data_IF_272080794815
#
_entry.id   IF_272080794815
#
_cell.length_a   1.000
_cell.length_b   1.000
_cell.length_c   1.000
_cell.angle_alpha   90.00
_cell.angle_beta   90.00
_cell.angle_gamma   90.00
#
_symmetry.space_group_name_H-M   'P 1'
#
loop_
_entity.id
_entity.type
_entity.pdbx_description
1 polymer ?
#
# COMPACT_ATOMS: atom_id res chain seq x y z
N UNK A 1 -5.13 8.21 13.34
CA UNK A 1 -5.25 8.61 11.97
C UNK A 1 -6.63 9.49 11.30
N UNK A 2 -6.23 10.28 10.93
CA UNK A 2 -6.85 11.90 10.33
C UNK A 2 -8.15 11.18 9.12
N UNK A 3 -9.03 12.05 9.25
CA UNK A 3 -10.27 12.08 8.47
C UNK A 3 -9.61 12.17 6.72
N UNK A 4 -9.10 13.03 7.07
CA UNK A 4 -8.32 13.69 5.78
C UNK A 4 -7.34 12.99 4.99
N UNK A 5 -6.73 11.68 5.60
CA UNK A 5 -5.67 11.03 5.03
C UNK A 5 -6.72 10.03 4.09
N UNK A 6 -7.89 8.85 4.72
CA UNK A 6 -8.67 8.89 4.42
C UNK A 6 -9.45 9.57 2.82
N UNK A 7 -10.11 10.35 3.01
CA UNK A 7 -10.23 11.25 1.42
C UNK A 7 -9.18 11.21 0.97
N UNK A 8 -8.04 11.78 1.00
CA UNK A 8 -7.08 12.20 0.17
C UNK A 8 -6.65 10.58 -0.61
N UNK A 9 -6.46 9.43 0.49
CA UNK A 9 -6.30 7.77 0.01
C UNK A 9 -7.63 7.86 -1.45
N UNK A 10 -8.61 7.70 -0.63
CA UNK A 10 -9.90 7.38 -1.37
C UNK A 10 -10.24 8.21 -3.29
N UNK A 11 -9.50 9.47 -3.00
CA UNK A 11 -9.26 9.85 -3.87
C UNK A 11 -8.44 9.98 -4.79
N UNK A 12 -7.23 9.69 -4.41
CA UNK A 12 -6.15 8.80 -5.55
C UNK A 12 -6.53 7.41 -5.83
N UNK A 13 -7.37 6.72 -5.00
CA UNK A 13 -7.93 5.35 -5.70
C UNK A 13 -9.50 5.00 -6.46
N UNK A 14 -10.07 6.39 -6.39
CA UNK A 14 -11.51 6.61 -7.00
C UNK A 14 -11.66 5.01 -8.07
N UNK A 15 -10.60 5.15 -8.77
CA UNK A 15 -10.88 3.73 -9.78
C UNK A 15 -11.04 2.24 -9.55
N UNK A 16 -10.73 2.19 -7.82
CA UNK A 16 -11.01 0.55 -6.56
C UNK A 16 -11.56 0.50 -6.47
N UNK A 17 -12.52 -0.06 -6.24
CA UNK A 17 -13.82 -0.55 -5.60
C UNK A 17 -13.74 -0.24 -4.23
N UNK A 18 -14.89 -0.10 -3.05
CA UNK A 18 -15.01 0.50 -1.87
C UNK A 18 -14.36 -0.46 -0.99
N UNK A 19 -14.30 -1.99 -1.16
CA UNK A 19 -14.23 -3.00 -0.81
C UNK A 19 -12.63 -3.55 -0.66
N UNK A 20 -12.16 -2.96 -2.21
CA UNK A 20 -10.66 -2.73 -1.76
C UNK A 20 -10.20 -1.30 -0.81
N UNK A 21 -10.61 -0.22 -0.89
CA UNK A 21 -10.36 0.54 0.16
C UNK A 21 -10.63 0.35 1.29
N UNK A 22 -11.70 -0.03 2.53
CA UNK A 22 -11.92 -0.46 3.29
C UNK A 22 -10.72 -1.89 3.86
N UNK A 23 -10.62 -2.82 2.62
CA UNK A 23 -9.42 -3.60 3.00
C UNK A 23 -8.20 -2.93 3.18
N UNK A 24 -7.65 -2.07 2.56
CA UNK A 24 -6.53 -1.20 2.75
C UNK A 24 -6.46 -0.61 4.04
N UNK A 25 -7.41 0.50 4.93
CA UNK A 25 -7.72 0.76 5.36
C UNK A 25 -7.62 -0.39 6.86
N UNK A 26 -8.40 -1.30 6.76
CA UNK A 26 -8.52 -2.40 7.90
C UNK A 26 -6.97 -2.99 7.93
N UNK A 27 -5.97 -3.15 6.58
CA UNK A 27 -4.16 -3.52 7.12
C UNK A 27 -3.59 -2.71 7.43
N UNK A 28 -3.74 -1.11 7.32
CA UNK A 28 -3.14 -0.17 7.97
C UNK A 28 -3.61 -0.05 9.48
N UNK A 29 -4.67 -0.48 10.08
CA UNK A 29 -4.82 -0.26 11.53
C UNK A 29 -4.56 -1.30 12.29
N UNK A 30 -4.01 -2.63 11.53
CA UNK A 30 -3.93 -3.70 11.87
C UNK A 30 -2.10 -3.47 12.06
N UNK A 31 -1.70 -2.87 11.26
CA UNK A 31 -0.09 -2.32 11.74
C UNK A 31 0.73 -2.31 10.92
N UNK A 32 1.32 -1.41 10.23
CA UNK A 32 2.30 -1.05 8.94
C UNK A 32 3.71 -0.68 9.74
N UNK A 33 4.77 -1.15 9.40
CA UNK A 33 5.99 -0.74 9.90
C UNK A 33 6.63 -0.73 8.93
N UNK A 34 7.43 0.83 9.16
CA UNK A 34 8.85 0.98 8.23
C UNK A 34 9.87 0.21 8.23
N UNK A 35 10.55 -0.19 7.77
CA UNK A 35 11.34 -1.35 8.24
C UNK A 35 12.66 -0.35 7.32
N UNK A 36 12.88 -0.14 6.06
CA UNK A 36 13.59 0.67 5.71
C UNK A 36 13.36 2.09 4.88
N UNK A 37 14.35 2.65 4.58
CA UNK A 37 13.41 4.03 3.83
C UNK A 37 12.76 3.77 2.86
N UNK A 38 12.71 2.49 2.04
CA UNK A 38 11.14 1.77 0.81
C UNK A 38 11.16 0.81 1.09
N UNK A 39 11.11 0.38 2.33
CA UNK A 39 10.92 -0.87 2.62
C UNK A 39 9.60 -0.86 3.83
N UNK A 40 8.88 -1.86 3.86
CA UNK A 40 7.58 -1.98 4.51
C UNK A 40 7.35 -2.96 5.26
N UNK A 41 6.53 -3.67 6.13
CA UNK A 41 6.06 -4.78 6.55
C UNK A 41 4.68 -4.34 7.05
N UNK A 42 3.88 -5.20 6.36
CA UNK A 42 2.37 -4.86 6.45
C UNK A 42 1.77 -6.44 7.25
N UNK A 43 1.07 -6.02 8.30
CA UNK A 43 0.24 -7.23 9.19
C UNK A 43 -0.97 -8.39 7.86
N UNK A 44 -0.55 -9.40 8.18
CA UNK A 44 -1.45 -10.34 7.33
C UNK A 44 -2.81 -10.00 8.43
N UNK A 45 -4.15 -10.17 7.52
CA UNK A 45 -5.16 -10.36 8.26
C UNK A 45 -5.19 -12.16 9.12
N UNK A 46 -6.47 -12.24 9.94
CA UNK A 46 -6.92 -13.91 9.78
C UNK A 46 -6.80 -14.83 9.00
N UNK A 47 -6.76 -15.56 8.43
CA UNK A 47 -6.77 -16.23 7.67
C UNK A 47 -6.45 -16.41 6.26
N UNK A 48 -5.09 -15.49 6.22
CA UNK A 48 -3.92 -14.92 5.33
C UNK A 48 -3.09 -15.96 5.43
N UNK A 49 -2.34 -16.31 4.73
CA UNK A 49 -1.25 -17.61 4.63
C UNK A 49 0.07 -17.21 4.65
N UNK A 50 0.16 -15.85 4.92
CA UNK A 50 1.31 -15.14 5.49
C UNK A 50 1.00 -14.23 6.70
N UNK A 51 1.57 -14.31 7.80
CA UNK A 51 1.61 -13.47 9.20
C UNK A 51 2.04 -12.07 8.69
N UNK A 52 2.58 -11.82 7.66
CA UNK A 52 3.62 -10.66 7.21
C UNK A 52 3.66 -10.71 5.15
N UNK A 53 3.71 -9.15 5.30
CA UNK A 53 3.59 -9.17 3.90
C UNK A 53 5.07 -7.76 4.04
N UNK A 54 5.83 -7.88 2.90
CA UNK A 54 6.74 -7.02 2.98
C UNK A 54 6.79 -5.94 1.63
N UNK A 55 6.55 -5.15 1.44
CA UNK A 55 6.14 -4.06 0.36
C UNK A 55 7.65 -3.10 0.57
N UNK A 56 7.96 -3.05 -0.96
CA UNK A 56 8.89 -2.37 -1.78
C UNK A 56 8.50 -1.60 -2.53
N UNK A 57 8.92 -0.83 -2.36
CA UNK A 57 9.31 0.65 -3.46
C UNK A 57 9.91 0.15 -4.32
N UNK A 58 10.12 0.34 -5.51
CA UNK A 58 11.17 0.33 -6.72
C UNK A 58 10.92 1.06 -7.74
N UNK A 59 11.06 2.55 -7.30
CA UNK A 59 11.23 3.97 -8.48
C UNK A 59 9.35 4.23 -8.88
N UNK A 60 9.86 4.40 -10.07
CA UNK A 60 8.51 4.91 -11.16
C UNK A 60 8.56 4.11 -12.19
N UNK A 61 7.41 4.26 -12.67
CA UNK A 61 7.74 3.38 -14.33
C UNK A 61 7.52 4.20 -15.38
N UNK A 62 7.90 3.92 -16.56
CA UNK A 62 7.43 5.28 -17.61
C UNK A 62 6.59 6.03 -17.44
N UNK A 63 5.79 5.87 -17.11
CA UNK A 63 4.47 7.05 -17.07
C UNK A 63 4.91 8.01 -15.59
N UNK A 64 5.83 7.56 -15.19
CA UNK A 64 6.28 8.24 -13.39
C UNK A 64 5.50 8.26 -12.60
N UNK A 65 4.61 6.62 -12.67
CA UNK A 65 3.58 6.18 -11.63
C UNK A 65 4.96 5.44 -10.75
N UNK A 66 4.16 5.49 -9.43
CA UNK A 66 5.11 4.88 -8.18
C UNK A 66 5.17 3.51 -8.48
N UNK A 67 6.23 2.65 -8.22
CA UNK A 67 5.76 0.83 -8.71
C UNK A 67 6.46 0.25 -7.30
N UNK A 68 5.48 -0.07 -6.89
CA UNK A 68 5.73 -1.28 -5.46
C UNK A 68 5.37 -2.76 -5.72
N UNK A 69 6.37 -3.34 -5.01
CA UNK A 69 6.58 -5.15 -5.17
C UNK A 69 5.74 -5.35 -3.61
N UNK A 70 4.69 -6.39 -3.92
CA UNK A 70 4.03 -7.19 -3.04
C UNK A 70 4.44 -8.50 -3.35
N UNK A 71 4.86 -9.30 -2.59
CA UNK A 71 4.66 -11.57 -2.81
C UNK A 71 3.12 -11.48 -2.93
N UNK A 72 2.57 -10.96 -2.77
CA UNK A 72 1.24 -11.33 -2.79
C UNK A 72 0.84 -11.37 -4.25
N UNK A 73 1.09 -10.30 -4.98
CA UNK A 73 1.17 -9.96 -6.30
C UNK A 73 1.93 -11.08 -7.48
N UNK A 74 2.81 -11.50 -7.09
CA UNK A 74 3.34 -13.37 -7.76
C UNK A 74 2.57 -14.08 -7.66
N UNK A 75 2.38 -14.42 -6.56
CA UNK A 75 0.52 -15.53 -6.76
C UNK A 75 -0.29 -15.01 -7.32
N UNK A 76 -0.70 -14.00 -7.26
CA UNK A 76 -2.38 -13.74 -8.55
C UNK A 76 -1.80 -13.68 -9.54
N UNK A 77 -0.72 -13.91 -10.05
CA UNK A 77 0.11 -13.84 -11.84
C UNK A 77 -0.60 -14.89 -11.95
N UNK A 78 -0.47 -16.15 -11.02
CA UNK A 78 -0.55 -17.96 -11.69
C UNK A 78 -1.85 -18.15 -11.79
N UNK A 79 -2.85 -16.89 -11.49
CA UNK A 79 -4.14 -17.06 -11.46
C UNK A 79 -4.92 -15.65 -12.45
N UNK A 80 -4.39 -14.84 -13.22
CA UNK A 80 -4.71 -13.74 -13.95
C UNK A 80 -3.69 -12.52 -14.04
N UNK A 81 -4.12 -11.50 -14.46
CA UNK A 81 -3.39 -10.11 -14.35
C UNK A 81 -3.25 -10.17 -12.86
N UNK A 82 -1.85 -10.06 -12.72
CA UNK A 82 -1.32 -9.14 -11.35
C UNK A 82 -1.86 -7.62 -10.84
N UNK A 83 -2.56 -7.34 -10.35
CA UNK A 83 -3.40 -5.80 -9.59
C UNK A 83 -1.59 -5.16 -9.53
N UNK A 84 -1.69 -3.73 -9.97
CA UNK A 84 -0.64 -2.92 -9.92
C UNK A 84 -0.82 -2.56 -8.31
N UNK A 85 -1.95 -2.03 -7.61
CA UNK A 85 -2.00 -1.93 -6.05
C UNK A 85 -2.85 -2.81 -5.71
N UNK A 86 -2.11 -3.86 -4.59
CA UNK A 86 -2.94 -4.77 -3.45
C UNK A 86 -3.26 -4.12 -2.19
N UNK A 87 -4.31 -4.40 -1.78
CA UNK A 87 -4.99 -4.17 -0.48
C UNK A 87 -3.39 -3.98 0.89
N UNK A 88 -2.34 -4.45 0.33
CA UNK A 88 -1.11 -4.59 1.25
C UNK A 88 -0.51 -3.17 0.77
N UNK A 89 -0.44 -2.94 -0.73
CA UNK A 89 0.09 -1.53 -1.10
C UNK A 89 -0.67 -0.26 -0.46
N UNK A 90 -1.73 -0.61 -0.45
CA UNK A 90 -2.65 0.35 -0.36
C UNK A 90 -2.86 0.63 1.19
N UNK A 91 -2.34 -0.33 2.27
CA UNK A 91 -2.08 -0.20 3.49
C UNK A 91 -0.80 0.44 3.54
N UNK A 92 0.41 1.12 2.89
CA UNK A 92 1.86 1.32 2.72
C UNK A 92 1.70 2.73 2.61
N UNK A 93 0.54 2.95 1.28
CA UNK A 93 0.03 4.37 0.61
C UNK A 93 -0.25 4.89 2.06
N UNK A 94 -1.45 4.31 2.63
CA UNK A 94 -2.01 5.26 4.07
C UNK A 94 -1.30 5.43 4.76
N UNK A 95 -0.34 4.26 5.16
CA UNK A 95 1.09 5.13 5.96
C UNK A 95 1.79 6.36 5.64
N UNK A 96 2.34 6.26 4.25
CA UNK A 96 2.98 7.15 3.90
C UNK A 96 2.39 8.52 3.57
N UNK A 97 0.90 8.26 3.48
CA UNK A 97 0.20 9.81 3.79
C UNK A 97 -0.08 10.26 4.76
N UNK A 98 -0.14 9.23 6.06
CA UNK A 98 -0.28 9.40 7.50
C UNK A 98 1.29 10.36 8.04
N UNK A 99 2.54 10.18 7.42
CA UNK A 99 3.67 10.23 7.70
C UNK A 99 4.40 11.42 6.31
N UNK A 100 4.12 11.55 5.96
CA UNK A 100 4.59 13.16 4.76
C UNK A 100 4.67 13.99 5.17
N UNK A 101 3.90 14.42 6.03
CA UNK A 101 4.07 15.74 7.07
C UNK A 101 5.02 16.07 7.43
N UNK A 102 5.47 14.63 8.69
CA UNK A 102 6.68 14.53 9.32
C UNK A 102 7.86 14.45 8.45
N UNK A 103 7.84 13.16 7.09
CA UNK A 103 9.19 13.01 6.17
C UNK A 103 8.78 13.09 4.94
N UNK A 104 8.60 14.24 4.58
CA UNK A 104 8.61 14.95 3.25
C UNK A 104 9.46 13.93 2.07
N UNK A 105 10.10 13.26 2.55
CA UNK A 105 11.12 12.39 1.55
C UNK A 105 10.14 11.48 0.94
N UNK A 106 9.08 10.69 1.78
CA UNK A 106 8.35 9.96 1.40
C UNK A 106 7.25 10.09 0.14
N UNK A 107 7.17 11.51 -0.19
CA UNK A 107 6.31 12.11 -1.39
C UNK A 107 6.85 11.48 -2.72
N UNK A 108 7.49 11.34 -2.78
CA UNK A 108 8.22 10.12 -4.07
C UNK A 108 7.38 8.75 -4.11
N UNK A 109 6.80 8.56 -3.15
CA UNK A 109 6.08 6.97 -3.19
C UNK A 109 4.79 7.43 -3.41
N UNK A 110 4.11 8.66 -3.42
CA UNK A 110 2.78 8.46 -3.63
C UNK A 110 1.93 8.50 -5.15
N UNK A 111 1.63 8.01 -5.28
CA UNK A 111 0.76 8.09 -6.95
C UNK A 111 0.01 9.01 -7.31
#
# INVERSE_FOLDING_TARGET
MSEDVIKIFASKFAYKPDSWIERSIKRFRLGVERVSKYKFRVRGMKNERCSRYTVVFMGHDENGLPKFFCPCQLRRKKYGKAERYCTHIGAVILYILSKVKEDPSLEVMIP
#
